data_IF_875117847852
#
_entry.id   IF_875117847852
#
_cell.length_a   1.000
_cell.length_b   1.000
_cell.length_c   1.000
_cell.angle_alpha   90.00
_cell.angle_beta   90.00
_cell.angle_gamma   90.00
#
_symmetry.space_group_name_H-M   'P 1'
#
loop_
_entity.id
_entity.type
_entity.pdbx_description
1 polymer ?
#
# COMPACT_ATOMS: atom_id res chain seq x y z
N UNK A 1 -21.92 -22.16 -23.22
CA UNK A 1 -20.29 -22.52 -22.03
C UNK A 1 -19.37 -22.46 -23.32
N UNK A 2 -18.52 -21.64 -23.33
CA UNK A 2 -17.28 -21.25 -24.20
C UNK A 2 -16.01 -22.33 -23.52
N UNK A 3 -15.59 -23.19 -23.56
CA UNK A 3 -14.72 -24.07 -22.36
C UNK A 3 -13.40 -23.43 -22.65
N UNK A 4 -12.55 -22.83 -21.64
CA UNK A 4 -10.76 -22.38 -22.10
C UNK A 4 -10.38 -23.26 -23.04
N UNK A 5 -9.98 -22.08 -24.30
CA UNK A 5 -9.50 -22.91 -25.55
C UNK A 5 -8.28 -23.30 -25.34
N UNK A 6 -7.90 -24.60 -25.87
CA UNK A 6 -6.43 -25.19 -26.08
C UNK A 6 -5.28 -24.35 -26.00
N UNK A 7 -5.32 -23.58 -26.65
CA UNK A 7 -3.90 -22.22 -26.53
C UNK A 7 -4.08 -21.95 -25.72
N UNK A 8 -5.13 -21.15 -24.80
CA UNK A 8 -4.80 -20.53 -23.27
C UNK A 8 -4.29 -22.10 -21.89
N UNK A 9 -5.10 -23.54 -22.36
CA UNK A 9 -4.48 -24.23 -21.37
C UNK A 9 -2.61 -24.13 -21.59
N UNK A 10 -2.38 -24.38 -23.52
CA UNK A 10 -1.12 -24.17 -23.27
C UNK A 10 -0.10 -23.54 -22.88
N UNK A 11 -0.84 -22.46 -23.02
CA UNK A 11 -0.12 -20.96 -21.99
C UNK A 11 -0.09 -20.91 -20.84
N UNK A 12 -1.07 -21.75 -20.32
CA UNK A 12 -1.03 -21.85 -18.84
C UNK A 12 0.35 -22.87 -18.42
N UNK A 13 0.20 -23.92 -19.15
CA UNK A 13 1.06 -24.94 -18.63
C UNK A 13 2.72 -24.25 -18.97
N UNK A 14 2.80 -23.71 -19.63
CA UNK A 14 4.45 -22.54 -20.05
C UNK A 14 4.17 -22.18 -19.16
N UNK A 15 3.63 -21.14 -18.42
CA UNK A 15 3.75 -20.26 -17.16
C UNK A 15 3.55 -21.25 -15.93
N UNK A 16 3.07 -22.45 -15.76
CA UNK A 16 3.10 -22.85 -14.38
C UNK A 16 4.62 -23.28 -14.84
N UNK A 17 5.37 -24.43 -15.70
CA UNK A 17 6.92 -24.35 -15.57
C UNK A 17 7.47 -23.08 -15.47
N UNK A 18 6.99 -22.37 -15.54
CA UNK A 18 8.31 -21.15 -14.86
C UNK A 18 8.04 -20.69 -13.40
N UNK A 19 6.62 -20.89 -12.83
CA UNK A 19 5.99 -20.53 -11.63
C UNK A 19 7.12 -22.21 -10.71
N UNK A 20 6.95 -23.54 -11.41
CA UNK A 20 7.61 -24.67 -10.66
C UNK A 20 9.62 -24.15 -10.82
N UNK A 21 9.83 -23.61 -11.55
CA UNK A 21 11.16 -23.50 -11.98
C UNK A 21 11.46 -22.56 -11.19
N UNK A 22 10.91 -21.27 -10.82
CA UNK A 22 11.13 -20.17 -9.58
C UNK A 22 10.92 -20.90 -7.75
N UNK A 23 10.15 -21.79 -8.41
CA UNK A 23 9.52 -22.33 -6.40
C UNK A 23 11.18 -23.30 -6.81
N UNK A 24 11.54 -24.18 -7.42
CA UNK A 24 13.02 -25.54 -7.33
C UNK A 24 13.74 -24.41 -7.20
N UNK A 25 13.74 -23.30 -7.68
CA UNK A 25 15.26 -22.55 -7.61
C UNK A 25 15.39 -21.57 -6.19
N UNK A 26 14.41 -21.39 -5.95
CA UNK A 26 14.18 -21.05 -3.81
C UNK A 26 14.46 -22.36 -3.23
N UNK A 27 14.11 -23.83 -3.74
CA UNK A 27 13.52 -24.13 -2.14
C UNK A 27 14.32 -24.76 -1.14
N UNK A 28 15.23 -24.34 -1.32
CA UNK A 28 16.40 -24.37 -0.15
C UNK A 28 15.81 -23.00 0.90
N UNK A 29 15.22 -21.99 0.49
CA UNK A 29 14.42 -21.27 1.81
C UNK A 29 13.16 -21.71 1.67
N UNK A 30 12.43 -22.68 1.20
CA UNK A 30 11.07 -23.14 1.64
C UNK A 30 11.21 -24.13 2.25
N UNK A 31 10.07 -23.76 3.22
CA UNK A 31 9.32 -24.85 3.96
C UNK A 31 8.04 -25.86 3.22
N UNK A 32 7.30 -26.22 3.83
CA UNK A 32 6.39 -26.13 3.29
C UNK A 32 5.04 -25.20 2.93
N UNK A 33 4.16 -25.76 2.02
CA UNK A 33 3.20 -24.85 1.44
C UNK A 33 1.83 -24.38 2.08
N UNK A 34 1.76 -23.00 2.63
CA UNK A 34 0.74 -23.00 2.94
C UNK A 34 -0.31 -22.61 2.30
N UNK A 35 -1.64 -23.11 2.47
CA UNK A 35 -3.06 -23.38 1.49
C UNK A 35 -4.20 -22.45 2.42
N UNK A 36 -5.03 -21.80 1.65
CA UNK A 36 -5.65 -20.93 2.75
C UNK A 36 -6.96 -21.04 1.44
N UNK A 37 -8.02 -21.59 1.73
CA UNK A 37 -8.99 -21.66 0.70
C UNK A 37 -10.09 -21.67 1.36
N UNK A 38 -11.44 -20.26 0.91
CA UNK A 38 -12.55 -20.71 0.73
C UNK A 38 -13.35 -20.77 -0.13
N UNK A 39 -14.45 -21.76 0.08
CA UNK A 39 -15.47 -22.21 -0.75
C UNK A 39 -17.32 -21.95 -0.45
N UNK A 40 -17.53 -21.82 -1.17
CA UNK A 40 -19.00 -21.48 -1.12
C UNK A 40 -19.99 -21.95 -1.96
N UNK A 41 -21.26 -22.24 -1.65
CA UNK A 41 -21.98 -22.85 -2.58
C UNK A 41 -22.74 -21.58 -2.80
N UNK A 42 -23.18 -21.54 -4.09
CA UNK A 42 -24.22 -20.28 -4.83
C UNK A 42 -25.28 -20.59 -4.47
N UNK A 43 -26.41 -19.59 -5.23
CA UNK A 43 -28.06 -19.83 -4.37
C UNK A 43 -28.60 -20.96 -4.91
N UNK A 44 -28.63 -22.28 -5.81
CA UNK A 44 -28.40 -22.93 -6.04
C UNK A 44 -28.20 -24.11 -4.96
N UNK A 45 -27.50 -24.50 -4.00
CA UNK A 45 -26.89 -24.41 -2.85
C UNK A 45 -26.78 -26.19 -3.07
N UNK A 46 -26.31 -26.23 -4.44
CA UNK A 46 -26.09 -27.98 -4.70
C UNK A 46 -24.09 -27.86 -4.92
N UNK A 47 -23.79 -26.87 -5.85
CA UNK A 47 -22.21 -27.25 -6.26
C UNK A 47 -21.57 -25.97 -4.95
N UNK A 48 -20.28 -27.31 -4.92
CA UNK A 48 -19.44 -26.42 -4.37
C UNK A 48 -18.37 -25.47 -5.08
N UNK A 49 -18.12 -24.02 -4.65
CA UNK A 49 -17.48 -22.87 -5.97
C UNK A 49 -16.57 -22.51 -5.24
N UNK A 50 -15.06 -22.38 -6.13
CA UNK A 50 -13.87 -21.29 -5.05
C UNK A 50 -14.48 -19.91 -5.34
N UNK A 51 -14.29 -19.28 -3.91
CA UNK A 51 -14.36 -18.05 -3.24
C UNK A 51 -12.60 -17.41 -3.52
N UNK A 52 -12.41 -17.99 -2.62
CA UNK A 52 -10.65 -17.52 -2.73
C UNK A 52 -9.77 -18.71 -2.08
N UNK A 53 -8.65 -18.77 -3.14
CA UNK A 53 -7.66 -19.89 -2.95
C UNK A 53 -6.58 -19.16 -2.71
N UNK A 54 -5.28 -19.48 -2.01
CA UNK A 54 -4.03 -19.17 -2.65
C UNK A 54 -3.07 -20.05 -1.82
N UNK A 55 -1.79 -20.16 -2.64
CA UNK A 55 -0.79 -21.19 -2.00
C UNK A 55 0.24 -19.86 -1.57
N UNK A 56 1.03 -20.57 -0.77
CA UNK A 56 2.13 -19.60 -0.04
C UNK A 56 3.21 -20.71 0.13
N UNK A 57 4.35 -20.60 -0.31
CA UNK A 57 5.71 -21.42 0.31
C UNK A 57 5.77 -20.58 1.61
N UNK A 58 5.82 -21.44 2.62
CA UNK A 58 6.71 -20.70 4.01
C UNK A 58 8.33 -20.74 3.54
N UNK A 59 8.75 -19.88 4.61
CA UNK A 59 10.01 -20.05 4.58
C UNK A 59 10.69 -21.28 5.61
N UNK A 60 11.40 -22.18 5.53
CA UNK A 60 11.86 -23.04 6.20
C UNK A 60 11.99 -22.87 7.56
N UNK A 61 12.31 -21.83 7.76
CA UNK A 61 12.21 -21.80 9.70
C UNK A 61 11.14 -21.32 10.20
N UNK A 62 10.10 -20.94 9.22
CA UNK A 62 8.44 -20.47 10.02
C UNK A 62 7.87 -21.85 10.48
N UNK A 63 7.70 -21.48 11.44
CA UNK A 63 6.29 -22.42 12.15
C UNK A 63 5.05 -21.53 12.18
N UNK A 64 4.11 -21.92 11.68
CA UNK A 64 2.55 -21.56 11.80
C UNK A 64 2.05 -22.25 12.08
N UNK A 65 0.48 -22.04 13.18
CA UNK A 65 -0.18 -22.89 13.88
C UNK A 65 -1.15 -22.98 12.31
N UNK A 66 -1.31 -24.68 11.81
CA UNK A 66 -2.25 -24.82 10.46
C UNK A 66 -3.12 -25.59 11.01
N UNK A 67 -4.37 -25.94 10.38
CA UNK A 67 -5.34 -26.64 9.83
C UNK A 67 -6.53 -26.34 10.99
N UNK A 68 -6.86 -24.77 10.85
CA UNK A 68 -7.58 -24.62 11.33
C UNK A 68 -8.71 -24.10 10.27
N UNK A 69 -10.19 -24.89 10.70
CA UNK A 69 -11.45 -25.06 9.89
C UNK A 69 -12.63 -24.33 10.69
N UNK A 70 -13.28 -23.47 9.89
CA UNK A 70 -14.32 -23.20 10.07
C UNK A 70 -15.37 -23.69 9.24
N UNK A 71 -16.61 -24.11 9.57
CA UNK A 71 -17.95 -24.18 8.74
C UNK A 71 -19.06 -24.14 9.20
N UNK A 72 -19.29 -22.95 7.82
CA UNK A 72 -20.75 -22.20 8.24
C UNK A 72 -21.63 -22.51 7.31
N UNK A 73 -21.61 -24.03 7.24
CA UNK A 73 -22.65 -25.21 6.61
C UNK A 73 -22.45 -24.75 4.90
N UNK A 74 -23.05 -24.06 4.14
CA UNK A 74 -22.93 -23.31 3.06
C UNK A 74 -21.53 -22.91 2.31
N UNK A 75 -20.80 -22.28 3.80
CA UNK A 75 -19.64 -21.41 3.47
C UNK A 75 -18.31 -21.81 3.98
N UNK A 76 -17.54 -22.24 3.88
CA UNK A 76 -16.10 -22.95 4.27
C UNK A 76 -14.97 -22.17 4.45
N UNK A 77 -13.85 -21.92 5.62
CA UNK A 77 -12.89 -21.17 5.36
C UNK A 77 -11.36 -22.86 5.58
N UNK A 78 -10.74 -22.90 4.91
CA UNK A 78 -9.83 -24.26 5.14
C UNK A 78 -8.17 -23.43 4.99
N UNK A 79 -7.56 -23.63 6.21
CA UNK A 79 -6.55 -22.81 6.13
C UNK A 79 -5.55 -24.70 6.57
N UNK A 80 -4.14 -24.69 5.64
CA UNK A 80 -3.84 -26.16 5.81
C UNK A 80 -2.28 -26.05 5.30
N UNK A 81 -1.62 -27.33 5.46
CA UNK A 81 -0.03 -26.98 4.56
C UNK A 81 0.47 -28.47 3.43
N UNK A 82 0.50 -28.04 2.94
CA UNK A 82 1.00 -29.45 1.74
C UNK A 82 2.26 -29.27 1.68
N UNK A 83 2.74 -30.34 0.74
CA UNK A 83 4.39 -30.15 0.55
C UNK A 83 4.43 -29.42 -1.04
N UNK A 84 5.78 -28.97 -1.31
CA UNK A 84 5.74 -28.27 -2.43
C UNK A 84 5.18 -28.65 -4.01
N UNK A 85 5.88 -30.07 -3.65
CA UNK A 85 5.12 -31.53 -4.75
C UNK A 85 3.53 -31.61 -4.35
N UNK A 86 2.44 -31.44 -3.51
CA UNK A 86 1.09 -31.20 -3.47
C UNK A 86 0.71 -30.36 -4.12
N UNK A 87 1.83 -29.16 -3.74
CA UNK A 87 1.43 -27.63 -4.51
C UNK A 87 0.77 -27.86 -5.96
N UNK A 88 2.31 -28.39 -6.50
CA UNK A 88 2.14 -28.65 -7.83
C UNK A 88 1.24 -29.67 -8.67
N UNK A 89 1.21 -30.84 -7.72
CA UNK A 89 -0.29 -31.56 -8.12
C UNK A 89 -1.27 -30.64 -8.34
N UNK A 90 -2.01 -29.90 -7.53
CA UNK A 90 -2.92 -29.13 -7.13
C UNK A 90 -3.23 -28.10 -8.79
N UNK A 91 -2.19 -27.39 -8.56
CA UNK A 91 -2.12 -26.17 -9.71
C UNK A 91 -1.97 -27.27 -11.36
N UNK A 92 -1.25 -28.26 -11.41
CA UNK A 92 -1.29 -28.95 -12.91
C UNK A 92 -3.07 -29.93 -13.00
N UNK A 93 -3.44 -30.03 -11.81
CA UNK A 93 -4.63 -30.49 -11.32
C UNK A 93 -5.90 -29.57 -12.12
N UNK A 94 -5.34 -28.31 -11.73
CA UNK A 94 -6.47 -27.70 -11.98
C UNK A 94 -6.34 -26.46 -13.30
N UNK A 95 -5.26 -27.56 -14.22
CA UNK A 95 -5.06 -26.90 -15.94
C UNK A 95 -5.17 -28.17 -16.23
N UNK A 96 -5.32 -29.69 -16.36
CA UNK A 96 -5.06 -30.30 -16.86
C UNK A 96 -6.94 -31.43 -16.46
N UNK A 97 -7.01 -30.98 -15.34
CA UNK A 97 -8.27 -31.52 -15.08
C UNK A 97 -9.69 -30.83 -14.80
N UNK A 98 -9.28 -29.82 -14.34
CA UNK A 98 -10.54 -28.66 -14.33
C UNK A 98 -11.05 -28.66 -12.80
N UNK A 99 -10.30 -29.48 -11.68
CA UNK A 99 -10.55 -29.21 -10.42
C UNK A 99 -9.50 -28.94 -9.67
N UNK A 100 -10.28 -27.96 -8.49
CA UNK A 100 -9.33 -27.88 -7.50
C UNK A 100 -9.75 -28.38 -6.49
N UNK A 101 -8.28 -29.59 -5.68
CA UNK A 101 -8.09 -30.49 -4.42
C UNK A 101 -7.30 -29.96 -3.59
N UNK A 102 -8.26 -29.63 -2.39
CA UNK A 102 -7.37 -29.07 -0.98
C UNK A 102 -7.65 -29.95 0.03
N UNK A 103 -6.98 -30.17 0.75
CA UNK A 103 -6.95 -31.17 1.98
C UNK A 103 -7.81 -30.34 2.79
N UNK A 104 -9.13 -31.22 3.09
CA UNK A 104 -9.96 -30.41 3.96
C UNK A 104 -11.22 -29.74 3.30
N UNK A 105 -10.91 -29.49 2.00
CA UNK A 105 -12.02 -29.35 1.67
C UNK A 105 -12.69 -29.56 0.53
N UNK A 106 -13.92 -29.80 -0.08
CA UNK A 106 -14.86 -30.50 -0.77
C UNK A 106 -14.08 -30.73 -2.36
N UNK A 107 -13.90 -31.49 -3.30
CA UNK A 107 -13.24 -31.16 -4.62
C UNK A 107 -14.18 -29.91 -5.40
N UNK A 108 -13.87 -29.28 -6.14
CA UNK A 108 -14.22 -27.70 -7.04
C UNK A 108 -14.18 -28.33 -8.34
N UNK A 109 -15.17 -28.34 -9.22
CA UNK A 109 -14.75 -28.14 -10.38
C UNK A 109 -14.38 -26.36 -10.43
N UNK A 110 -13.42 -26.26 -11.51
CA UNK A 110 -13.04 -25.19 -11.56
C UNK A 110 -12.53 -24.63 -12.91
N UNK A 111 -12.55 -24.02 -14.15
CA UNK A 111 -11.63 -23.71 -15.23
C UNK A 111 -10.89 -22.25 -14.90
N UNK A 112 -9.85 -22.38 -14.59
CA UNK A 112 -8.66 -21.57 -14.50
C UNK A 112 -7.60 -21.41 -15.96
N UNK A 113 -6.96 -20.07 -15.98
CA UNK A 113 -6.16 -19.73 -16.44
C UNK A 113 -4.58 -18.82 -16.22
N UNK A 114 -3.65 -18.91 -17.06
CA UNK A 114 -2.86 -18.10 -16.72
C UNK A 114 -2.28 -17.56 -18.12
N UNK A 115 -2.50 -16.08 -17.98
CA UNK A 115 -2.23 -15.20 -19.33
C UNK A 115 -0.09 -14.97 -19.30
N UNK A 116 0.09 -15.18 -20.62
CA UNK A 116 1.26 -15.11 -21.13
C UNK A 116 2.14 -13.57 -20.68
N UNK A 117 1.22 -12.82 -20.70
CA UNK A 117 1.10 -11.18 -20.51
C UNK A 117 0.87 -10.72 -19.56
N UNK A 118 0.75 -11.34 -18.05
CA UNK A 118 0.05 -11.15 -17.22
C UNK A 118 1.02 -11.97 -15.73
N UNK A 119 2.49 -12.74 -16.65
CA UNK A 119 2.97 -13.37 -15.65
C UNK A 119 3.66 -12.79 -14.54
N UNK A 120 3.17 -13.02 -13.34
CA UNK A 120 3.83 -12.55 -12.18
C UNK A 120 3.60 -10.97 -12.22
N UNK A 121 2.38 -10.33 -10.93
CA UNK A 121 2.79 -9.10 -10.55
C UNK A 121 4.17 -9.14 -9.47
N UNK A 122 4.91 -8.49 -9.28
CA UNK A 122 6.40 -8.39 -8.33
C UNK A 122 5.42 -7.33 -7.71
N UNK A 123 5.51 -7.92 -6.10
CA UNK A 123 4.79 -7.11 -5.15
C UNK A 123 5.81 -7.01 -4.43
N UNK A 124 6.61 -5.53 -3.90
CA UNK A 124 7.77 -5.37 -3.08
C UNK A 124 7.37 -5.45 -1.52
N UNK A 125 7.95 -5.58 -0.59
CA UNK A 125 8.07 -6.05 0.93
C UNK A 125 7.02 -5.21 1.56
N UNK A 126 6.69 -3.65 0.74
CA UNK A 126 5.58 -2.85 1.61
C UNK A 126 4.02 -3.12 1.39
N UNK A 127 3.77 -3.97 0.77
CA UNK A 127 2.30 -4.40 0.53
C UNK A 127 2.26 -5.85 0.82
N UNK A 128 1.02 -5.74 1.61
CA UNK A 128 0.55 -6.98 2.43
C UNK A 128 -0.91 -7.20 2.18
N UNK A 129 -1.01 -7.78 1.03
CA UNK A 129 -2.62 -8.51 0.83
C UNK A 129 -2.48 -9.60 1.17
N UNK A 130 -1.17 -10.44 1.13
CA UNK A 130 -0.84 -12.10 1.95
C UNK A 130 -0.73 -11.89 3.25
N UNK A 131 -0.79 -12.93 4.10
CA UNK A 131 -0.37 -13.17 5.62
C UNK A 131 1.43 -12.81 4.77
N UNK A 132 2.12 -12.52 4.22
CA UNK A 132 3.73 -12.27 4.05
C UNK A 132 4.16 -11.03 3.85
N UNK A 133 5.29 -10.88 4.52
CA UNK A 133 6.24 -9.54 4.48
C UNK A 133 7.48 -9.41 4.09
N UNK A 134 7.10 -10.60 3.02
CA UNK A 134 8.65 -10.46 1.89
C UNK A 134 8.10 -10.03 0.51
N UNK A 135 9.14 -9.45 -0.07
CA UNK A 135 9.01 -9.09 -1.50
C UNK A 135 7.95 -10.79 -2.66
N UNK A 136 7.69 -10.37 -3.20
CA UNK A 136 6.91 -11.78 -3.99
C UNK A 136 6.49 -11.27 -5.63
N UNK A 137 6.70 -12.65 -6.32
CA UNK A 137 5.57 -12.94 -7.50
C UNK A 137 4.49 -13.41 -6.96
N UNK A 138 3.51 -12.85 -7.43
CA UNK A 138 2.05 -13.25 -7.57
C UNK A 138 1.65 -13.95 -8.95
N UNK A 139 1.21 -15.41 -9.08
CA UNK A 139 0.61 -15.62 -10.30
C UNK A 139 -0.81 -15.86 -9.81
N UNK A 140 -1.73 -14.98 -10.53
CA UNK A 140 -2.75 -15.18 -10.50
C UNK A 140 -3.51 -16.07 -11.50
N UNK A 141 -4.15 -16.77 -10.84
CA UNK A 141 -5.28 -17.94 -12.23
C UNK A 141 -6.59 -17.13 -12.36
N UNK A 142 -6.94 -16.46 -13.48
CA UNK A 142 -7.92 -16.26 -14.00
C UNK A 142 -8.91 -17.13 -13.96
N UNK A 143 -9.93 -17.36 -13.01
CA UNK A 143 -11.03 -18.44 -13.18
C UNK A 143 -12.01 -17.37 -13.80
N UNK A 144 -12.73 -18.65 -14.82
CA UNK A 144 -14.21 -18.73 -15.61
C UNK A 144 -15.22 -18.56 -14.84
N UNK A 145 -15.99 -17.24 -15.21
CA UNK A 145 -17.28 -16.48 -14.40
C UNK A 145 -17.89 -17.14 -14.46
N UNK A 146 -18.21 -18.27 -14.96
CA UNK A 146 -19.40 -19.74 -14.69
C UNK A 146 -18.95 -21.05 -13.37
N UNK A 147 -17.49 -20.49 -13.33
CA UNK A 147 -16.63 -21.38 -12.18
C UNK A 147 -16.67 -20.99 -10.51
N UNK A 148 -16.68 -19.14 -10.54
CA UNK A 148 -16.77 -18.17 -9.80
C UNK A 148 -17.29 -18.63 -8.33
N UNK A 149 -17.17 -18.79 -7.37
CA UNK A 149 -18.03 -18.63 -5.81
C UNK A 149 -18.29 -17.55 -5.42
N UNK A 150 -18.95 -17.19 -4.44
CA UNK A 150 -19.14 -16.00 -3.90
C UNK A 150 -19.25 -16.37 -2.45
N UNK A 151 -18.83 -14.78 -1.95
CA UNK A 151 -19.13 -14.70 -0.42
C UNK A 151 -19.92 -14.83 0.04
N UNK A 152 -20.48 -15.19 1.39
CA UNK A 152 -21.72 -14.41 1.82
C UNK A 152 -21.99 -13.50 2.02
N UNK A 153 -22.78 -11.95 1.91
CA UNK A 153 -23.22 -11.07 2.16
C UNK A 153 -23.42 -10.61 3.76
N UNK A 154 -24.75 -12.04 4.09
CA UNK A 154 -24.76 -11.83 5.34
C UNK A 154 -24.07 -12.34 6.76
N UNK A 155 -24.34 -12.02 7.49
CA UNK A 155 -23.62 -12.45 9.07
C UNK A 155 -23.48 -13.79 9.21
N UNK A 156 -21.97 -14.49 9.51
CA UNK A 156 -21.76 -15.80 9.55
C UNK A 156 -21.60 -15.69 11.27
N UNK A 157 -22.13 -17.09 12.16
CA UNK A 157 -21.83 -17.26 13.31
C UNK A 157 -22.41 -18.91 13.44
N UNK A 158 -22.19 -19.11 14.56
CA UNK A 158 -22.31 -20.21 14.81
C UNK A 158 -22.07 -20.79 16.32
N UNK A 159 -22.16 -21.65 17.18
CA UNK A 159 -22.01 -21.97 18.75
C UNK A 159 -20.47 -22.10 19.19
N UNK A 160 -19.59 -22.52 17.99
CA UNK A 160 -18.32 -22.88 17.97
C UNK A 160 -18.02 -22.60 17.39
N UNK A 161 -18.21 -21.01 16.64
CA UNK A 161 -17.34 -20.39 15.80
C UNK A 161 -17.43 -18.96 15.80
N UNK A 162 -16.39 -18.38 15.42
CA UNK A 162 -16.52 -16.92 15.39
C UNK A 162 -17.60 -16.38 15.07
N UNK A 163 -18.30 -14.66 15.12
CA UNK A 163 -18.96 -14.07 14.37
C UNK A 163 -18.05 -13.01 13.16
N UNK A 164 -18.52 -12.98 12.12
CA UNK A 164 -18.21 -12.11 11.32
C UNK A 164 -19.49 -11.33 10.60
N UNK A 165 -19.04 -10.22 10.43
CA UNK A 165 -20.30 -9.22 9.23
C UNK A 165 -20.67 -9.77 8.50
N UNK A 166 -19.74 -10.70 7.54
CA UNK A 166 -19.88 -11.22 5.92
C UNK A 166 -18.58 -12.10 5.39
N UNK A 167 -18.81 -13.08 4.83
CA UNK A 167 -18.12 -13.92 4.01
C UNK A 167 -16.90 -13.25 4.02
N UNK A 168 -16.77 -12.14 3.14
CA UNK A 168 -16.09 -11.05 2.80
C UNK A 168 -14.94 -10.72 3.92
N UNK A 169 -15.40 -10.38 5.06
CA UNK A 169 -14.57 -10.21 6.42
C UNK A 169 -14.29 -11.39 7.28
N UNK A 170 -14.65 -12.53 6.97
CA UNK A 170 -14.71 -13.60 7.79
C UNK A 170 -12.70 -14.65 6.81
N UNK A 171 -13.08 -14.22 5.59
CA UNK A 171 -11.47 -14.21 4.70
C UNK A 171 -10.69 -13.45 5.31
N UNK A 172 -10.82 -12.34 5.58
CA UNK A 172 -9.58 -11.06 5.80
C UNK A 172 -9.17 -11.62 6.62
N UNK A 173 -9.83 -11.93 8.18
CA UNK A 173 -9.75 -11.85 9.38
C UNK A 173 -9.36 -13.53 9.49
N UNK A 174 -9.71 -14.74 8.95
CA UNK A 174 -9.36 -15.62 9.49
C UNK A 174 -7.87 -16.71 8.35
N UNK A 175 -7.97 -16.06 7.16
CA UNK A 175 -6.66 -15.83 6.34
C UNK A 175 -5.18 -14.65 6.66
N UNK A 176 -5.51 -13.88 7.31
CA UNK A 176 -4.55 -12.50 7.33
C UNK A 176 -4.88 -11.65 6.38
N UNK A 177 -5.26 -11.49 5.46
CA UNK A 177 -5.35 -11.40 4.11
C UNK A 177 -6.14 -9.90 4.05
N UNK A 178 -5.37 -8.97 2.57
CA UNK A 178 -6.35 -7.81 2.95
C UNK A 178 -6.41 -7.31 0.99
N UNK A 179 -7.77 -7.91 0.75
CA UNK A 179 -7.80 -8.59 -0.85
C UNK A 179 -8.47 -7.49 -1.38
N UNK A 180 -8.88 -6.22 -0.66
CA UNK A 180 -9.40 -5.03 -1.05
C UNK A 180 -10.93 -4.66 -0.90
N UNK A 181 -11.14 -3.99 -0.59
CA UNK A 181 -12.95 -3.09 -0.61
C UNK A 181 -13.59 -3.15 -1.54
N UNK A 182 -13.92 -4.45 -2.09
CA UNK A 182 -14.71 -4.77 -3.47
C UNK A 182 -15.79 -5.73 -2.79
N UNK A 183 -17.14 -5.43 -3.52
CA UNK A 183 -18.25 -6.20 -2.91
C UNK A 183 -17.96 -7.88 -3.42
N UNK A 184 -17.45 -8.62 -4.19
CA UNK A 184 -17.27 -9.50 -4.78
C UNK A 184 -15.52 -10.29 -4.44
N UNK A 185 -15.71 -10.79 -3.09
CA UNK A 185 -14.84 -11.91 -2.68
C UNK A 185 -15.57 -13.05 -3.84
N UNK A 186 -14.66 -12.68 -5.38
CA UNK A 186 -15.63 -13.87 -6.18
C UNK A 186 -14.86 -14.37 -7.43
N UNK A 187 -14.07 -15.69 -6.84
CA UNK A 187 -13.56 -16.57 -7.89
C UNK A 187 -11.74 -16.36 -7.61
N UNK A 188 -11.11 -16.33 -6.94
CA UNK A 188 -9.95 -15.91 -6.48
C UNK A 188 -9.31 -17.35 -6.38
N UNK A 189 -7.91 -17.19 -7.35
CA UNK A 189 -7.09 -18.46 -6.72
C UNK A 189 -5.41 -17.74 -7.45
N UNK A 190 -4.43 -17.95 -6.60
CA UNK A 190 -3.03 -17.39 -6.55
C UNK A 190 -2.21 -18.34 -5.86
N UNK A 191 -0.91 -18.36 -7.01
CA UNK A 191 0.08 -19.35 -6.62
C UNK A 191 1.10 -18.21 -6.61
N UNK A 192 1.78 -18.25 -5.14
CA UNK A 192 2.42 -17.01 -4.61
C UNK A 192 3.92 -17.38 -4.80
N UNK A 193 5.49 -16.75 -5.20
CA UNK A 193 6.59 -16.70 -4.74
C UNK A 193 7.11 -16.34 -4.13
N UNK A 194 7.46 -16.25 -2.83
CA UNK A 194 7.90 -15.31 -1.87
C UNK A 194 9.79 -15.42 -2.42
N UNK A 195 10.39 -14.45 -1.98
CA UNK A 195 11.61 -14.10 -2.23
C UNK A 195 12.10 -13.76 -0.81
N UNK A 196 12.35 -15.00 0.02
CA UNK A 196 13.11 -14.80 1.29
C UNK A 196 14.83 -14.43 1.50
N UNK A 197 15.55 -13.98 0.25
CA UNK A 197 16.62 -13.97 -0.17
C UNK A 197 16.88 -12.57 0.82
N UNK A 198 15.84 -11.41 0.47
CA UNK A 198 15.87 -10.38 1.67
C UNK A 198 14.73 -9.29 1.33
N UNK A 199 14.31 -8.34 1.70
CA UNK A 199 14.26 -7.38 1.92
C UNK A 199 14.60 -6.23 2.37
N UNK A 200 14.36 -4.67 1.73
CA UNK A 200 14.35 -3.91 2.53
C UNK A 200 13.52 -3.48 3.40
N UNK A 201 14.13 -3.29 4.85
CA UNK A 201 13.51 -3.09 6.16
C UNK A 201 13.01 -1.58 6.33
N UNK A 202 13.81 -0.20 5.70
CA UNK A 202 13.98 0.68 6.12
C UNK A 202 14.87 1.39 5.62
N UNK A 203 14.25 2.51 4.80
CA UNK A 203 15.12 3.94 4.29
C UNK A 203 15.13 5.03 5.01
N UNK A 204 15.79 5.52 5.95
CA UNK A 204 15.91 6.38 6.71
C UNK A 204 16.50 8.03 5.38
N UNK A 205 15.59 9.02 5.03
CA UNK A 205 16.54 10.22 4.33
C UNK A 205 16.74 11.09 5.39
N UNK A 206 17.83 11.67 5.35
CA UNK A 206 18.30 12.77 5.89
C UNK A 206 18.96 13.37 5.28
N UNK A 207 19.46 14.67 5.30
CA UNK A 207 19.47 16.06 4.74
C UNK A 207 20.83 15.66 3.53
N UNK A 208 22.01 15.01 4.46
CA UNK A 208 23.29 14.63 3.38
C UNK A 208 23.48 13.71 3.09
N UNK A 209 22.54 12.68 3.77
CA UNK A 209 22.30 10.84 3.32
C UNK A 209 21.36 10.35 3.33
N UNK A 210 21.52 8.89 2.85
CA UNK A 210 20.20 7.94 2.73
C UNK A 210 21.05 6.81 3.44
N UNK A 211 20.40 6.10 4.37
CA UNK A 211 20.77 5.37 5.23
C UNK A 211 19.68 4.02 5.03
N UNK A 212 19.77 2.68 4.45
CA UNK A 212 19.21 1.84 4.39
C UNK A 212 19.23 0.72 5.00
N UNK A 213 18.39 -0.20 5.21
CA UNK A 213 18.62 -1.12 6.08
C UNK A 213 18.06 -2.50 5.65
N UNK A 214 18.53 -3.29 5.81
CA UNK A 214 17.86 -4.84 5.33
C UNK A 214 17.71 -5.80 6.12
N UNK A 215 16.96 -6.59 5.48
CA UNK A 215 16.58 -8.16 6.62
C UNK A 215 17.09 -9.34 5.71
N UNK A 216 17.73 -10.20 6.48
CA UNK A 216 18.08 -11.34 5.89
C UNK A 216 17.50 -12.48 6.51
N UNK A 217 16.52 -13.32 6.11
CA UNK A 217 16.42 -14.62 6.69
C UNK A 217 17.54 -15.89 6.94
N UNK A 218 17.56 -16.72 7.53
CA UNK A 218 18.05 -18.20 7.58
C UNK A 218 18.35 -18.80 6.16
N UNK A 219 19.86 -19.09 6.10
CA UNK A 219 19.75 -19.02 4.66
C UNK A 219 20.26 -18.23 3.35
N UNK A 220 20.11 -16.91 3.67
CA UNK A 220 20.26 -15.77 3.10
C UNK A 220 22.00 -15.12 3.48
N UNK A 221 22.29 -14.57 2.71
CA UNK A 221 23.34 -13.91 3.77
C UNK A 221 23.38 -12.44 2.73
N UNK A 222 23.48 -11.05 3.81
CA UNK A 222 23.95 -9.70 3.11
C UNK A 222 25.07 -9.62 1.79
N UNK A 223 25.70 -10.40 1.80
CA UNK A 223 27.05 -10.73 1.08
C UNK A 223 26.36 -10.91 -0.15
N UNK A 224 25.60 -12.13 -0.56
CA UNK A 224 25.19 -12.15 -2.07
C UNK A 224 23.65 -11.11 -2.34
N UNK A 225 23.54 -9.62 -1.79
CA UNK A 225 22.81 -8.99 -1.77
C UNK A 225 23.48 -7.45 -2.23
N UNK A 226 22.91 -6.81 -3.20
CA UNK A 226 23.40 -5.28 -3.18
C UNK A 226 22.23 -4.45 -3.69
N UNK A 227 22.59 -3.23 -3.14
CA UNK A 227 21.20 -1.91 -3.07
C UNK A 227 21.96 -1.21 -4.59
N UNK A 228 20.77 -1.01 -5.40
CA UNK A 228 20.95 0.50 -6.18
C UNK A 228 20.26 1.37 -5.68
N UNK A 229 20.84 2.68 -5.57
CA UNK A 229 20.21 3.84 -4.95
C UNK A 229 19.72 4.55 -6.34
N UNK A 230 18.93 5.20 -6.49
CA UNK A 230 18.43 6.63 -7.51
C UNK A 230 17.90 7.21 -6.51
N UNK A 231 18.63 8.87 -6.95
CA UNK A 231 18.14 9.62 -6.01
C UNK A 231 17.98 11.24 -7.59
N UNK A 232 16.65 11.78 -7.31
CA UNK A 232 16.53 13.00 -8.37
C UNK A 232 16.34 14.21 -7.25
N UNK A 233 16.70 15.16 -7.65
CA UNK A 233 16.79 16.26 -6.81
C UNK A 233 15.70 17.65 -7.73
N UNK A 234 14.85 18.25 -7.12
CA UNK A 234 13.64 19.16 -7.40
C UNK A 234 14.48 20.16 -9.05
N UNK A 235 16.17 20.26 -9.14
CA UNK A 235 16.74 21.30 -9.82
C UNK A 235 16.76 20.33 -11.29
N UNK A 236 16.62 18.78 -10.92
CA UNK A 236 16.58 17.86 -12.54
C UNK A 236 17.92 16.71 -12.60
N UNK A 237 18.73 17.63 -11.33
CA UNK A 237 19.78 16.51 -11.12
C UNK A 237 19.81 15.35 -10.64
N UNK A 238 19.98 14.13 -10.79
CA UNK A 238 20.31 12.85 -10.47
C UNK A 238 21.66 12.48 -10.50
N UNK A 239 21.71 11.34 -9.10
CA UNK A 239 22.74 10.59 -8.34
C UNK A 239 22.69 9.38 -8.36
N UNK A 240 23.22 8.05 -8.58
CA UNK A 240 23.47 7.03 -8.88
C UNK A 240 24.31 6.27 -7.88
N UNK A 241 24.21 5.06 -6.84
CA UNK A 241 25.29 4.80 -5.75
C UNK A 241 24.77 3.37 -5.57
N UNK A 242 25.76 2.53 -5.65
CA UNK A 242 26.19 1.07 -5.04
C UNK A 242 25.87 1.01 -3.58
N UNK A 243 25.18 0.15 -3.02
CA UNK A 243 24.69 0.19 -1.88
C UNK A 243 25.62 -1.02 -1.31
N UNK A 244 26.66 -1.06 -0.39
CA UNK A 244 27.07 -2.65 -0.14
C UNK A 244 26.80 -2.70 1.40
N UNK A 245 26.36 -3.58 1.38
CA UNK A 245 25.85 -3.89 3.20
C UNK A 245 26.38 -4.40 3.86
N UNK A 246 26.91 -4.06 5.31
CA UNK A 246 27.67 -4.37 6.37
C UNK A 246 27.10 -4.49 7.40
N UNK A 247 26.52 -5.22 8.14
CA UNK A 247 25.57 -5.64 9.19
C UNK A 247 24.41 -4.76 8.85
N UNK A 248 23.79 -5.50 8.04
CA UNK A 248 22.80 -5.36 7.67
C UNK A 248 21.95 -3.90 7.09
N UNK A 249 23.16 -2.95 7.11
CA UNK A 249 23.14 -1.45 6.74
C UNK A 249 23.79 -1.07 5.50
N UNK A 250 23.53 -0.15 4.83
CA UNK A 250 24.59 0.76 3.89
C UNK A 250 24.17 2.26 3.79
N UNK A 251 24.68 3.15 3.55
CA UNK A 251 24.36 4.50 3.28
C UNK A 251 25.27 4.96 2.06
N UNK A 252 24.12 5.90 1.43
CA UNK A 252 24.77 6.57 0.15
C UNK A 252 25.25 8.09 0.62
N UNK A 253 26.17 8.98 0.47
CA UNK A 253 26.00 10.73 0.33
C UNK A 253 25.30 11.02 -0.69
N UNK A 254 23.95 11.94 -0.35
CA UNK A 254 23.27 12.91 -0.92
C UNK A 254 23.66 14.75 -1.09
N UNK A 255 23.60 15.25 -1.49
CA UNK A 255 23.42 16.83 -1.86
C UNK A 255 22.64 17.39 -1.09
N UNK A 256 21.12 16.96 -0.86
CA UNK A 256 20.52 18.18 -0.75
C UNK A 256 18.91 16.55 -0.66
N UNK A 257 18.17 17.13 0.13
CA UNK A 257 16.64 16.30 -0.24
C UNK A 257 16.29 15.78 -1.42
N UNK A 258 15.92 14.48 -1.48
CA UNK A 258 15.23 14.25 -2.83
C UNK A 258 13.96 14.31 -3.18
N UNK A 259 13.83 15.05 -4.22
CA UNK A 259 12.40 15.06 -4.82
C UNK A 259 11.42 13.50 -5.17
N UNK A 260 12.69 12.87 -5.59
CA UNK A 260 12.30 11.18 -6.16
C UNK A 260 13.40 10.36 -5.91
N UNK A 261 13.50 8.86 -4.99
CA UNK A 261 14.07 8.21 -4.77
C UNK A 261 13.42 6.63 -5.27
N UNK A 262 14.67 5.54 -6.01
CA UNK A 262 14.53 4.38 -5.55
C UNK A 262 15.44 4.01 -5.19
N UNK A 263 15.13 2.95 -4.20
CA UNK A 263 16.24 1.70 -3.94
C UNK A 263 16.08 0.49 -4.51
N UNK A 264 16.52 -0.44 -5.38
CA UNK A 264 16.39 -1.58 -5.67
C UNK A 264 17.34 -2.98 -5.11
N UNK A 265 17.14 -3.74 -4.23
CA UNK A 265 17.60 -5.13 -3.66
C UNK A 265 17.89 -6.23 -4.66
N UNK A 266 19.14 -6.03 -5.67
CA UNK A 266 19.26 -7.15 -6.07
C UNK A 266 20.25 -8.24 -5.83
N UNK A 267 19.73 -9.66 -6.35
CA UNK A 267 21.01 -10.72 -6.09
C UNK A 267 22.34 -10.42 -6.84
N UNK A 268 23.50 -10.60 -6.30
CA UNK A 268 24.87 -10.27 -7.19
C UNK A 268 25.25 -11.48 -7.99
N UNK A 269 24.59 -12.65 -7.60
CA UNK A 269 25.07 -13.72 -8.17
C UNK A 269 24.38 -13.33 -9.84
N UNK A 270 23.39 -13.40 -9.97
CA UNK A 270 22.29 -13.37 -11.87
C UNK A 270 22.04 -11.88 -11.29
N UNK A 271 22.04 -10.96 -10.93
CA UNK A 271 21.47 -9.95 -11.02
C UNK A 271 19.44 -9.63 -10.93
N UNK A 272 19.20 -10.81 -10.34
CA UNK A 272 17.61 -10.70 -10.03
C UNK A 272 17.12 -9.55 -8.98
N UNK A 273 15.99 -9.19 -9.24
CA UNK A 273 15.06 -8.04 -8.45
C UNK A 273 14.49 -9.04 -7.22
N UNK A 274 15.19 -8.47 -6.37
CA UNK A 274 14.89 -9.32 -4.70
C UNK A 274 13.57 -8.22 -3.53
N UNK A 275 14.07 -6.87 -4.09
CA UNK A 275 12.99 -6.11 -3.28
C UNK A 275 13.34 -4.71 -4.28
N UNK A 276 12.21 -4.13 -3.73
CA UNK A 276 12.21 -2.31 -4.16
C UNK A 276 12.04 -1.44 -3.28
N UNK A 277 12.23 -0.36 -3.12
CA UNK A 277 11.01 0.85 -2.32
C UNK A 277 11.59 2.41 -2.91
N UNK A 278 10.47 2.94 -3.36
CA UNK A 278 10.34 4.55 -3.81
C UNK A 278 9.89 5.17 -2.73
N UNK A 279 10.55 6.30 -3.39
CA UNK A 279 9.87 7.94 -2.28
C UNK A 279 9.45 8.61 -3.06
N UNK A 280 8.57 9.46 -3.25
CA UNK A 280 8.12 10.63 -3.64
C UNK A 280 8.02 11.82 -3.14
N UNK A 281 8.63 12.68 -2.96
CA UNK A 281 8.33 14.09 -2.16
C UNK A 281 6.97 14.63 -2.30
N UNK A 282 6.05 14.84 -1.33
CA UNK A 282 5.10 15.20 -1.63
C UNK A 282 3.58 14.46 -2.15
N UNK A 283 4.23 13.40 -2.01
CA UNK A 283 3.07 12.16 -2.23
C UNK A 283 2.43 11.88 -0.89
N UNK A 284 1.58 11.80 -1.25
CA UNK A 284 0.09 11.32 0.12
C UNK A 284 -0.45 10.23 -0.15
N UNK A 285 0.65 9.19 -0.50
CA UNK A 285 1.02 7.89 0.08
C UNK A 285 2.34 7.26 0.77
N UNK A 286 2.00 7.27 2.07
CA UNK A 286 3.43 6.80 2.93
C UNK A 286 4.05 5.76 2.54
N UNK A 287 4.85 5.44 1.78
CA UNK A 287 5.30 4.42 1.93
C UNK A 287 6.03 3.60 2.77
N UNK A 288 5.66 2.43 3.43
CA UNK A 288 5.94 1.51 4.23
C UNK A 288 7.39 1.39 4.54
N UNK A 289 8.51 1.65 5.45
CA UNK A 289 9.59 1.62 5.84
C UNK A 289 10.26 2.68 5.31
N UNK A 290 9.57 3.78 5.08
CA UNK A 290 10.49 5.21 4.46
C UNK A 290 10.15 6.20 5.70
N UNK A 291 11.61 6.95 6.23
CA UNK A 291 11.38 7.70 7.22
C UNK A 291 12.31 8.72 6.72
N UNK A 292 11.88 10.27 7.32
CA UNK A 292 12.58 11.28 6.83
C UNK A 292 12.80 11.69 8.55
N UNK A 293 13.96 11.60 8.39
CA UNK A 293 14.97 12.47 9.60
C UNK A 293 15.42 13.74 9.02
N UNK A 294 15.01 14.47 8.57
CA UNK A 294 15.31 15.95 8.27
C UNK A 294 15.15 16.81 9.44
N UNK A 295 16.26 17.33 10.00
CA UNK A 295 15.95 18.45 11.00
C UNK A 295 16.23 19.83 9.86
N UNK A 296 15.58 20.94 10.70
CA UNK A 296 15.76 22.31 10.64
C UNK A 296 16.04 23.02 8.84
N UNK A 297 17.20 22.62 8.21
CA UNK A 297 17.47 23.22 6.67
C UNK A 297 16.85 22.62 5.63
N UNK A 298 15.89 21.39 6.42
CA UNK A 298 14.53 21.05 4.99
C UNK A 298 13.70 22.28 4.89
N UNK A 299 13.08 22.53 5.69
CA UNK A 299 12.00 23.87 5.52
C UNK A 299 12.90 25.01 5.64
N UNK A 300 13.85 25.72 5.67
CA UNK A 300 14.78 26.45 5.26
C UNK A 300 15.02 26.94 3.63
N UNK A 301 15.00 25.46 2.90
CA UNK A 301 14.67 25.61 1.29
C UNK A 301 13.63 25.36 1.10
N UNK A 302 12.80 24.57 1.31
CA UNK A 302 11.69 25.17 1.07
C UNK A 302 10.75 26.48 0.92
N UNK A 303 11.55 27.48 2.28
CA UNK A 303 11.27 28.84 2.10
C UNK A 303 11.50 29.67 1.13
N UNK A 304 12.30 29.29 0.85
CA UNK A 304 13.63 29.92 -0.61
C UNK A 304 13.02 29.23 -1.90
N UNK A 305 12.08 27.96 -1.95
CA UNK A 305 11.39 27.88 -3.13
C UNK A 305 9.91 28.79 -3.54
N UNK A 306 9.30 29.70 -2.34
CA UNK A 306 8.62 30.63 -2.72
C UNK A 306 7.27 29.50 -1.87
N UNK A 307 5.67 30.59 -2.23
CA UNK A 307 4.50 29.73 -2.19
C UNK A 307 4.06 29.36 -3.40
N UNK A 308 3.84 28.26 -3.37
CA UNK A 308 3.12 27.58 -4.67
C UNK A 308 1.83 26.77 -4.39
N UNK A 309 1.18 25.96 -4.96
CA UNK A 309 -0.32 24.86 -4.59
C UNK A 309 -0.17 24.60 -3.36
N UNK A 310 1.03 24.16 -2.74
CA UNK A 310 1.65 23.27 -2.11
C UNK A 310 2.03 24.12 -1.09
N UNK A 311 2.13 25.33 -0.79
CA UNK A 311 3.02 26.16 0.18
C UNK A 311 2.41 27.46 0.57
N UNK A 312 2.22 27.60 1.66
CA UNK A 312 1.62 29.22 1.99
C UNK A 312 2.42 29.78 3.32
N UNK A 313 2.82 31.19 2.98
CA UNK A 313 3.34 32.29 3.95
C UNK A 313 2.58 32.80 4.62
N UNK A 314 3.59 33.44 6.20
CA UNK A 314 2.37 34.12 6.79
C UNK A 314 3.61 34.35 7.69
N UNK A 315 3.70 36.12 7.59
CA UNK A 315 4.86 36.06 8.80
C UNK A 315 3.95 36.55 10.10
N UNK A 316 3.17 36.27 10.63
CA UNK A 316 2.79 36.10 11.90
C UNK A 316 1.06 35.53 11.36
N UNK A 317 0.32 35.02 12.55
CA UNK A 317 -0.83 34.62 12.63
C UNK A 317 -1.66 36.23 12.73
N UNK A 318 -2.30 36.14 11.58
CA UNK A 318 -3.32 37.42 10.94
C UNK A 318 -4.07 37.73 12.09
N UNK A 319 -4.23 39.03 12.10
CA UNK A 319 -5.52 39.43 12.94
C UNK A 319 -6.73 39.44 12.48
N UNK A 320 -7.25 39.11 11.57
CA UNK A 320 -8.38 38.21 10.69
C UNK A 320 -8.03 36.67 10.66
N UNK A 321 -8.18 36.12 11.96
CA UNK A 321 -7.53 34.64 11.83
C UNK A 321 -8.30 33.84 10.74
N UNK A 322 -9.52 34.28 10.16
CA UNK A 322 -10.49 33.33 9.46
C UNK A 322 -9.22 33.22 7.95
N UNK A 323 -8.25 33.60 7.37
CA UNK A 323 -6.97 34.08 6.91
C UNK A 323 -7.06 32.33 7.16
N UNK A 324 -6.60 32.34 8.29
CA UNK A 324 -5.12 30.77 8.21
C UNK A 324 -6.57 29.40 7.95
N UNK A 325 -7.99 29.60 7.87
CA UNK A 325 -8.66 28.68 7.61
C UNK A 325 -9.50 28.76 5.95
N UNK A 326 -9.28 30.05 4.92
CA UNK A 326 -9.00 30.15 4.12
C UNK A 326 -7.81 29.32 3.34
N UNK A 327 -6.79 29.29 3.56
CA UNK A 327 -5.63 28.93 3.41
C UNK A 327 -5.67 27.29 3.61
N UNK A 328 -5.87 26.81 4.65
CA UNK A 328 -5.91 25.27 5.29
C UNK A 328 -7.71 24.84 4.24
N UNK A 329 -8.39 24.98 4.25
CA UNK A 329 -9.69 24.61 3.56
C UNK A 329 -9.22 24.69 1.83
N UNK A 330 -9.00 26.21 1.48
CA UNK A 330 -7.78 25.79 -0.24
C UNK A 330 -6.75 24.47 -0.38
N UNK A 331 -6.12 24.51 0.78
CA UNK A 331 -5.40 22.89 0.66
C UNK A 331 -6.05 21.61 0.69
N UNK A 332 -6.85 22.07 1.63
CA UNK A 332 -7.75 20.03 1.79
C UNK A 332 -8.43 19.98 0.58
N UNK A 333 -9.09 20.87 0.04
CA UNK A 333 -10.23 21.22 -1.20
C UNK A 333 -9.34 19.99 -2.17
N UNK A 334 -8.30 20.95 -2.50
CA UNK A 334 -7.06 20.37 -3.52
C UNK A 334 -6.25 19.00 -2.83
N UNK A 335 -4.68 19.37 -2.94
CA UNK A 335 -3.81 18.27 -2.73
C UNK A 335 -3.27 18.20 -1.67
N UNK A 336 -3.93 19.06 -0.07
CA UNK A 336 -3.15 19.11 0.78
C UNK A 336 -2.26 20.21 0.73
N UNK A 337 -1.20 20.76 1.75
CA UNK A 337 0.02 21.55 1.91
C UNK A 337 0.29 21.74 3.12
N UNK A 338 1.18 23.11 3.32
CA UNK A 338 1.95 23.32 4.31
C UNK A 338 1.51 24.83 4.55
N UNK A 339 1.22 25.68 6.02
CA UNK A 339 0.86 27.01 6.19
C UNK A 339 2.52 26.78 6.66
N UNK A 340 3.36 27.82 6.59
CA UNK A 340 5.03 28.27 7.45
C UNK A 340 4.39 29.40 8.33
N UNK A 341 4.01 29.45 9.22
CA UNK A 341 3.80 31.10 10.04
C UNK A 341 5.25 31.44 10.81
N UNK A 342 6.17 32.65 10.37
CA UNK A 342 6.74 33.11 10.94
C UNK A 342 7.79 33.36 9.68
N UNK A 343 7.58 33.59 8.44
CA UNK A 343 7.85 33.53 7.09
C UNK A 343 7.31 34.62 6.37
N UNK A 344 7.80 35.62 5.93
CA UNK A 344 7.43 36.75 4.82
C UNK A 344 7.09 35.80 3.32
N UNK A 345 6.12 36.59 2.63
CA UNK A 345 5.42 36.15 1.05
C UNK A 345 7.11 36.21 0.04
N UNK A 346 8.19 36.81 0.27
CA UNK A 346 9.48 37.14 -0.08
C UNK A 346 10.38 36.11 0.84
N UNK A 347 10.14 35.50 1.58
CA UNK A 347 10.69 34.04 2.06
C UNK A 347 11.81 34.97 2.92
N UNK A 348 11.49 36.00 3.34
CA UNK A 348 12.37 36.27 4.52
C UNK A 348 11.84 35.95 6.10
N UNK A 349 12.74 35.09 6.91
CA UNK A 349 12.27 34.48 8.39
C UNK A 349 12.11 35.75 9.45
N UNK A 350 11.11 35.34 9.84
CA UNK A 350 10.79 36.48 11.22
C UNK A 350 10.49 35.84 12.10
N UNK A 351 10.23 34.81 12.37
CA UNK A 351 9.80 34.10 13.78
C UNK A 351 8.48 34.77 13.88
N UNK A 352 7.63 32.90 14.43
CA UNK A 352 6.89 33.52 15.40
C UNK A 352 6.94 32.66 16.53
N UNK A 353 6.45 33.64 17.71
CA UNK A 353 6.43 32.68 19.12
C UNK A 353 4.83 32.44 19.37
N UNK A 354 4.44 31.33 20.25
CA UNK A 354 3.37 30.90 20.55
C UNK A 354 3.61 30.05 21.81
N UNK A 355 2.78 30.32 23.15
CA UNK A 355 2.65 29.78 24.20
C UNK A 355 2.64 28.27 23.68
N UNK A 356 1.43 28.18 23.02
CA UNK A 356 0.76 27.02 22.55
C UNK A 356 0.19 26.95 21.08
N UNK A 357 0.89 26.58 20.24
CA UNK A 357 0.78 26.74 18.94
C UNK A 357 -0.40 25.75 18.06
N UNK A 358 0.05 24.51 18.55
CA UNK A 358 -1.07 23.07 18.53
C UNK A 358 -2.53 24.07 18.99
N UNK A 359 -2.62 24.26 20.41
CA UNK A 359 -4.29 24.55 20.22
C UNK A 359 -4.53 26.12 20.08
N UNK A 360 -3.96 26.76 19.50
CA UNK A 360 -4.12 28.17 19.21
C UNK A 360 -4.54 28.22 17.41
N UNK A 361 -3.54 26.85 16.67
CA UNK A 361 -3.84 26.77 15.44
C UNK A 361 -5.56 25.90 15.42
N UNK A 362 -5.54 24.62 15.74
CA UNK A 362 -6.71 24.03 16.65
C UNK A 362 -8.31 24.96 16.88
N UNK A 363 -8.20 25.70 17.68
CA UNK A 363 -9.08 26.54 17.96
C UNK A 363 -9.83 27.19 16.62
N UNK A 364 -8.48 28.03 15.85
CA UNK A 364 -8.53 28.54 14.73
C UNK A 364 -9.75 27.74 13.60
N UNK A 365 -9.28 26.65 13.60
CA UNK A 365 -9.35 25.78 12.38
C UNK A 365 -11.12 25.00 12.86
N UNK A 366 -11.13 25.01 14.03
CA UNK A 366 -12.50 24.46 14.95
C UNK A 366 -13.33 25.51 14.67
N UNK A 367 -12.96 26.75 14.96
CA UNK A 367 -14.06 27.98 14.76
C UNK A 367 -14.78 28.24 13.35
N UNK A 368 -13.64 28.10 12.23
CA UNK A 368 -13.96 28.81 11.19
C UNK A 368 -14.20 27.67 9.92
N UNK A 369 -13.94 26.56 9.98
CA UNK A 369 -13.73 25.12 9.05
C UNK A 369 -14.81 24.82 9.07
N UNK A 370 -15.81 24.29 8.18
CA UNK A 370 -16.88 23.12 8.29
C UNK A 370 -16.68 22.30 7.31
N UNK A 371 -16.53 20.85 7.07
CA UNK A 371 -16.71 20.36 8.10
C UNK A 371 -14.83 20.84 8.95
N UNK A 372 -14.48 20.45 10.77
CA UNK A 372 -13.48 20.52 10.85
C UNK A 372 -12.57 20.16 10.49
N UNK A 373 -11.40 20.40 10.31
CA UNK A 373 -9.62 19.80 9.71
C UNK A 373 -9.09 19.14 10.58
N UNK A 374 -8.52 18.42 10.89
CA UNK A 374 -7.50 17.76 11.29
C UNK A 374 -5.97 17.86 10.99
N UNK A 375 -5.05 18.60 11.27
CA UNK A 375 -4.03 19.00 10.86
C UNK A 375 -3.08 19.08 12.24
N UNK A 376 -1.41 18.72 11.41
CA UNK A 376 -0.06 18.44 12.30
C UNK A 376 -0.10 20.28 12.73
N UNK A 377 0.20 20.46 13.50
CA UNK A 377 1.26 21.19 13.82
C UNK A 377 2.30 21.00 14.64
N UNK A 378 3.66 21.54 14.36
CA UNK A 378 5.21 21.40 14.50
C UNK A 378 5.78 22.67 14.53
N UNK A 379 6.36 23.33 15.95
CA UNK A 379 7.30 24.26 16.27
C UNK A 379 8.87 24.10 15.89
N UNK A 380 9.57 24.58 14.25
CA UNK A 380 10.84 24.75 14.05
C UNK A 380 11.85 25.33 14.13
N UNK A 381 12.77 25.46 14.65
CA UNK A 381 13.92 26.75 14.56
C UNK A 381 14.54 26.66 13.48
N UNK A 382 14.47 27.99 12.64
CA UNK A 382 15.28 28.45 11.74
C UNK A 382 16.26 29.63 12.03
N UNK A 383 17.76 29.32 11.64
CA UNK A 383 18.36 30.54 12.51
C UNK A 383 18.45 30.99 13.47
N UNK A 384 17.86 30.16 14.43
CA UNK A 384 17.47 30.16 15.98
C UNK A 384 16.13 31.02 16.07
N UNK A 385 14.98 31.44 14.81
CA UNK A 385 14.02 31.72 15.09
C UNK A 385 12.81 30.62 14.57
N UNK A 386 11.85 30.47 16.22
CA UNK A 386 10.69 30.01 16.11
C UNK A 386 9.35 29.87 14.83
N UNK A 387 9.76 28.78 13.59
CA UNK A 387 8.83 28.87 12.71
C UNK A 387 7.60 27.95 13.17
N UNK A 388 6.66 28.03 13.05
CA UNK A 388 5.50 27.10 12.97
C UNK A 388 4.75 26.61 11.74
N UNK A 389 4.49 25.13 11.38
CA UNK A 389 4.50 24.18 10.39
C UNK A 389 3.35 24.03 10.22
N UNK A 390 2.54 24.40 10.05
CA UNK A 390 0.84 23.63 9.95
C UNK A 390 0.75 22.98 8.95
N UNK A 391 0.81 21.62 8.69
CA UNK A 391 0.33 20.52 7.81
C UNK A 391 -0.90 20.29 7.33
N UNK A 392 -1.68 20.45 6.39
CA UNK A 392 -2.51 19.91 6.06
C UNK A 392 -3.19 18.93 4.99
N UNK A 393 -3.34 17.89 5.62
CA UNK A 393 -3.71 16.54 4.39
C UNK A 393 -4.89 17.27 3.26
N UNK A 394 -4.74 16.22 2.54
CA UNK A 394 -5.92 16.20 1.53
C UNK A 394 -7.20 15.99 2.07
N UNK A 395 -8.13 16.95 1.87
CA UNK A 395 -8.91 17.08 2.46
C UNK A 395 -10.33 15.35 2.36
N UNK A 396 -10.73 14.39 3.11
CA UNK A 396 -11.82 13.31 2.56
C UNK A 396 -12.94 13.83 2.57
N UNK A 397 -13.61 14.78 2.96
CA UNK A 397 -14.75 14.99 3.07
C UNK A 397 -15.14 16.24 2.78
N UNK A 398 -14.53 16.49 1.05
CA UNK A 398 -14.74 17.32 0.48
C UNK A 398 -15.81 17.80 0.16
N UNK A 399 -16.69 19.39 -0.26
CA UNK A 399 -16.20 20.58 0.13
C UNK A 399 -15.60 21.21 1.63
N UNK A 400 -14.83 21.40 1.82
CA UNK A 400 -14.34 22.12 3.25
C UNK A 400 -14.48 23.40 2.83
N UNK A 401 -15.59 23.97 3.76
CA UNK A 401 -16.08 25.58 3.50
C UNK A 401 -14.91 26.58 5.07
N UNK A 402 -15.28 27.47 4.76
CA UNK A 402 -15.24 28.41 4.91
C UNK A 402 -16.13 29.33 5.71
N UNK A 403 -16.70 28.68 7.25
CA UNK A 403 -17.94 29.65 7.70
C UNK A 403 -18.09 31.04 7.30
N UNK A 404 -19.49 31.23 6.67
CA UNK A 404 -19.83 32.45 6.01
C UNK A 404 -18.95 33.63 4.84
N UNK A 405 -18.04 32.85 4.32
CA UNK A 405 -17.40 33.16 3.28
C UNK A 405 -17.63 31.90 2.10
N UNK A 406 -17.31 30.70 2.08
CA UNK A 406 -17.32 29.71 1.20
C UNK A 406 -16.44 28.68 1.05
N UNK A 407 -16.52 28.60 -0.22
CA UNK A 407 -15.43 27.08 -0.51
C UNK A 407 -14.29 27.67 -1.20
N UNK A 408 -12.97 27.53 -1.03
CA UNK A 408 -11.94 28.03 -1.54
C UNK A 408 -11.03 26.74 -2.37
N UNK A 409 -10.09 27.31 -3.24
CA UNK A 409 -9.62 26.04 -4.21
C UNK A 409 -8.29 26.92 -4.27
N UNK A 410 -7.05 26.26 -4.13
CA UNK A 410 -5.82 26.56 -4.41
C UNK A 410 -5.42 26.93 -5.86
N UNK A 411 -5.51 27.98 -6.61
CA UNK A 411 -5.10 28.26 -8.04
C UNK A 411 -3.56 28.74 -8.34
N UNK A 412 -2.62 27.53 -8.35
CA UNK A 412 -1.15 28.22 -8.00
C UNK A 412 -0.83 28.37 -6.50
N UNK A 413 -0.22 29.53 -6.53
CA UNK A 413 0.27 30.59 -5.45
C UNK A 413 -0.89 30.90 -4.91
N UNK A 414 -2.03 30.94 -5.54
CA UNK A 414 -3.03 32.20 -5.40
C UNK A 414 -4.52 31.14 -4.79
N UNK A 415 -5.45 31.79 -4.25
CA UNK A 415 -6.53 31.30 -3.84
C UNK A 415 -7.72 32.16 -4.06
N UNK A 416 -8.60 31.30 -4.42
CA UNK A 416 -9.99 31.63 -4.92
C UNK A 416 -11.10 30.64 -4.60
N UNK A 417 -12.58 31.31 -4.64
CA UNK A 417 -13.70 30.34 -4.84
C UNK A 417 -13.75 29.84 -5.72
N UNK A 418 -14.60 28.21 -5.35
CA UNK A 418 -14.93 27.07 -6.11
C UNK A 418 -16.09 27.68 -7.16
N UNK A 419 -15.74 27.33 -8.57
CA UNK A 419 -16.62 27.31 -9.50
C UNK A 419 -17.67 25.92 -9.14
N UNK A 420 -18.97 26.19 -9.77
CA UNK A 420 -19.89 25.18 -10.01
C UNK A 420 -19.17 24.22 -10.42
N UNK A 421 -18.61 24.16 -11.50
CA UNK A 421 -18.20 22.80 -11.82
C UNK A 421 -17.15 22.14 -11.11
N UNK A 422 -16.12 23.12 -10.76
CA UNK A 422 -15.58 21.83 -9.19
C UNK A 422 -15.76 21.88 -8.02
N UNK A 423 -17.25 22.39 -7.39
CA UNK A 423 -17.84 21.81 -6.44
C UNK A 423 -18.19 20.27 -7.19
N UNK A 424 -19.02 20.70 -8.18
CA UNK A 424 -19.97 19.37 -8.60
C UNK A 424 -18.57 18.10 -8.79
N UNK A 425 -17.63 18.52 -9.27
CA UNK A 425 -16.30 17.21 -9.10
C UNK A 425 -16.40 16.73 -7.56
N UNK A 426 -16.36 17.48 -6.97
CA UNK A 426 -15.79 17.26 -5.46
C UNK A 426 -16.95 16.64 -4.46
N UNK A 427 -18.00 17.25 -4.79
CA UNK A 427 -19.26 16.23 -4.72
C UNK A 427 -19.64 14.99 -5.47
N UNK A 428 -19.46 14.18 -6.49
CA UNK A 428 -19.16 13.77 -7.12
C UNK A 428 -18.61 12.49 -6.90
N UNK A 429 -17.13 12.97 -5.92
CA UNK A 429 -16.20 12.01 -5.12
C UNK A 429 -16.72 11.63 -3.76
N UNK A 430 -17.60 12.05 -3.47
CA UNK A 430 -18.49 11.45 -2.37
C UNK A 430 -19.41 10.73 -2.86
N UNK A 431 -20.13 11.05 -3.86
CA UNK A 431 -20.82 9.94 -4.63
C UNK A 431 -20.49 7.98 -4.79
N UNK A 432 -19.02 8.61 -5.16
CA UNK A 432 -18.23 7.07 -5.56
C UNK A 432 -18.23 6.56 -3.83
N UNK A 433 -17.85 6.80 -3.13
CA UNK A 433 -17.70 6.43 -1.28
C UNK A 433 -18.96 6.12 -0.78
N UNK A 434 -20.44 6.75 -1.28
CA UNK A 434 -21.52 6.46 -0.47
C UNK A 434 -22.79 5.96 -0.84
N UNK A 435 -22.33 4.98 -2.11
CA UNK A 435 -23.71 3.68 -2.04
C UNK A 435 -23.63 2.58 -1.33
N UNK A 436 -23.11 3.23 -0.17
CA UNK A 436 -23.68 2.01 1.04
C UNK A 436 -24.64 3.03 1.43
N UNK A 437 -25.88 3.04 0.82
CA UNK A 437 -27.98 3.61 1.46
C UNK A 437 -27.79 3.59 2.94
N UNK A 438 -29.10 4.27 2.98
CA UNK A 438 -30.03 4.37 2.09
C UNK A 438 -30.51 6.07 0.95
#
# INVERSE_FOLDING_TARGET
MSPISDAQRENTRLVLKELFSLWHKRSGLYGNVLFASAVGKGYDKKKWRNVCSFLLPLHKAEVRSIGVQADYGDFKLVEGAISIDEAKEVLSTVVERDHLCLPGTPEIEIQASLHPNSPHHFWDSGWHRFPLFFPYYEYNLSIDQDFKGESPQQALYGVDLPVFPSGGAAIESFFSTRLGDNSSYGGFLAALVPDYRGKIEEIRIGTNSIQVEIECLAGSSEKDLIGKLFVRYHGGISITADLNFTDHKASAEIRDFPRDLLVVLLCRQDGELVDRRSFLAGSQYVTEGVTIEAPEQDIEQVIQMGESDAVEFKREIPPQREQIAVGATAFANRRGGRIFIGVADDCSIFGCRLDKPKDTINQILRSYCDPPLDVSVDEVQIRNLPIIVVTIPEGKDKPYAVKDKGIYIRSGASKRIATRYELDEMYSGKHSATNLFP
#
